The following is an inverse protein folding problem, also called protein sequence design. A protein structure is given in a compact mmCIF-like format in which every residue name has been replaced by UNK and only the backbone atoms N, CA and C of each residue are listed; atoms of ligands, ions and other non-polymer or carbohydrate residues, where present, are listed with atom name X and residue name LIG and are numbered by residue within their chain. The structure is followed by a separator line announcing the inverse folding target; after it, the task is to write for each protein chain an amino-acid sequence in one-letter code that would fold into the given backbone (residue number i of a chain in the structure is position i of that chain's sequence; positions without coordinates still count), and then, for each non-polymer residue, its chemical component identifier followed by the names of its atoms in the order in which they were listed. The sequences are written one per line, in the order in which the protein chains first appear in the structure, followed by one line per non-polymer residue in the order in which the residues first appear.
data_IF_955776137469
#
_entry.id   IF_955776137469
#
_cell.length_a   1.000
_cell.length_b   1.000
_cell.length_c   1.000
_cell.angle_alpha   90.00
_cell.angle_beta   90.00
_cell.angle_gamma   90.00
#
_symmetry.space_group_name_H-M   'P 1'
#
loop_
_entity.id
_entity.type
_entity.pdbx_description
1 polymer ?
#
# COMPACT_ATOMS: atom_id res chain seq x y z
N UNK A 1 5.61 6.49 18.35
CA UNK A 1 7.00 5.58 19.23
C UNK A 1 8.19 5.07 18.36
N UNK A 2 7.68 4.98 16.77
CA UNK A 2 8.84 4.90 15.82
C UNK A 2 10.06 5.60 15.32
N UNK A 3 9.54 7.16 15.51
CA UNK A 3 10.21 8.20 14.82
C UNK A 3 11.70 8.54 15.72
N UNK A 4 11.66 8.54 17.06
CA UNK A 4 12.70 8.20 17.40
C UNK A 4 13.62 7.68 17.06
N UNK A 5 13.13 6.30 16.86
CA UNK A 5 14.32 5.25 16.80
C UNK A 5 14.35 5.33 15.10
N UNK A 6 13.99 5.77 14.02
CA UNK A 6 13.74 5.92 12.97
C UNK A 6 15.19 6.89 12.58
N UNK A 7 15.37 8.33 13.33
CA UNK A 7 15.82 9.37 13.71
C UNK A 7 17.20 8.44 14.11
N UNK A 8 17.03 8.08 15.11
CA UNK A 8 19.09 7.33 15.47
C UNK A 8 19.39 6.48 14.62
N UNK A 9 18.45 5.61 13.69
CA UNK A 9 18.66 4.98 12.58
C UNK A 9 19.81 5.62 11.25
N UNK A 10 18.66 6.39 11.03
CA UNK A 10 19.51 7.60 10.34
C UNK A 10 20.68 8.10 10.26
N UNK A 11 20.94 8.78 11.05
CA UNK A 11 21.77 9.44 12.10
C UNK A 11 23.08 8.79 12.11
N UNK A 12 23.06 7.41 12.61
CA UNK A 12 24.03 6.67 12.47
C UNK A 12 24.58 5.66 11.01
N UNK A 13 23.98 6.05 9.97
CA UNK A 13 23.76 4.84 8.84
C UNK A 13 23.09 3.61 9.46
N UNK A 14 22.24 3.20 10.12
CA UNK A 14 21.82 2.00 10.19
C UNK A 14 20.62 1.90 9.34
N UNK A 15 20.62 0.72 8.80
CA UNK A 15 19.10 0.26 8.28
C UNK A 15 17.93 0.30 9.18
N UNK A 16 16.61 0.86 8.77
CA UNK A 16 14.82 0.42 9.64
C UNK A 16 14.55 -0.59 8.68
N UNK A 17 13.94 -1.55 9.35
CA UNK A 17 12.28 -1.70 8.94
C UNK A 17 11.62 -2.11 10.30
N UNK A 18 10.29 -1.91 9.71
CA UNK A 18 9.55 -2.29 10.43
C UNK A 18 7.74 -3.24 10.12
N UNK A 19 6.75 -3.26 10.80
CA UNK A 19 5.93 -3.71 10.40
C UNK A 19 4.76 -3.14 10.56
N UNK A 20 4.93 -1.98 10.29
CA UNK A 20 3.74 -0.42 10.18
C UNK A 20 2.67 -0.70 9.75
N UNK A 21 1.38 -0.64 10.01
CA UNK A 21 0.25 -0.51 8.81
C UNK A 21 0.02 0.91 8.91
N UNK A 22 0.11 1.81 9.39
CA UNK A 22 -0.45 3.58 9.82
C UNK A 22 0.17 4.13 8.76
N UNK A 23 -0.73 4.46 7.94
CA UNK A 23 -0.08 5.26 6.26
C UNK A 23 0.26 6.68 7.24
N UNK A 24 0.27 7.21 8.21
CA UNK A 24 0.35 8.86 8.58
C UNK A 24 1.54 8.85 9.10
N UNK A 25 1.85 7.52 10.01
CA UNK A 25 3.66 7.61 10.12
C UNK A 25 4.60 6.93 9.39
N UNK A 26 3.96 6.29 8.24
CA UNK A 26 4.80 6.32 6.99
C UNK A 26 4.94 7.34 6.09
N UNK A 27 4.02 7.85 5.78
CA UNK A 27 4.28 9.81 5.16
C UNK A 27 4.87 10.71 5.98
N UNK A 28 4.85 10.31 7.10
CA UNK A 28 5.76 11.60 7.71
C UNK A 28 6.78 11.26 7.64
N UNK A 29 7.58 10.03 8.05
CA UNK A 29 8.86 9.23 7.72
C UNK A 29 9.22 9.30 6.26
N UNK A 30 8.49 9.27 5.54
CA UNK A 30 8.82 9.93 3.72
C UNK A 30 8.87 11.66 4.09
N UNK A 31 8.56 11.95 4.26
CA UNK A 31 8.58 13.89 3.92
C UNK A 31 9.48 14.07 5.00
N UNK A 32 9.89 13.32 6.05
CA UNK A 32 11.11 14.14 6.91
C UNK A 32 12.14 13.49 6.75
N UNK A 33 12.55 11.93 6.61
CA UNK A 33 13.64 11.09 6.92
C UNK A 33 14.19 10.54 5.21
N UNK A 34 13.59 10.93 3.67
CA UNK A 34 14.03 10.47 2.82
C UNK A 34 15.03 10.88 2.67
N UNK A 35 15.15 12.10 2.43
CA UNK A 35 16.41 12.66 1.79
C UNK A 35 17.96 12.31 2.41
N UNK A 36 17.75 12.94 4.09
CA UNK A 36 18.48 12.12 4.97
C UNK A 36 19.52 11.22 4.69
N UNK A 37 17.98 9.77 4.56
CA UNK A 37 18.30 8.42 4.59
C UNK A 37 19.20 8.46 3.15
N UNK A 38 18.53 8.89 2.62
CA UNK A 38 19.57 8.83 0.93
C UNK A 38 21.03 9.09 1.40
N UNK A 39 20.98 10.06 2.15
CA UNK A 39 22.42 11.22 1.90
C UNK A 39 23.57 10.12 3.29
N UNK A 40 23.08 9.30 4.07
CA UNK A 40 23.51 8.28 4.83
C UNK A 40 23.73 6.78 4.35
N UNK A 41 23.11 6.72 3.57
CA UNK A 41 22.84 5.22 2.40
C UNK A 41 22.12 4.28 3.15
N UNK A 42 21.45 4.96 4.13
CA UNK A 42 20.23 3.93 4.99
C UNK A 42 19.40 3.62 4.27
N UNK A 43 18.62 2.19 3.93
CA UNK A 43 17.64 2.03 3.86
C UNK A 43 16.45 2.11 5.25
N UNK A 44 15.48 2.66 4.71
CA UNK A 44 14.02 2.55 5.84
C UNK A 44 12.93 1.77 5.23
N UNK A 45 12.97 0.44 5.24
CA UNK A 45 11.64 0.18 5.08
C UNK A 45 10.59 -0.51 6.04
N UNK A 46 9.51 0.18 5.98
CA UNK A 46 8.45 0.10 6.50
C UNK A 46 7.45 -0.76 5.96
N UNK A 47 6.13 -1.31 6.70
CA UNK A 47 5.11 -2.20 6.38
C UNK A 47 5.88 -3.49 5.81
N UNK A 48 7.16 -4.03 6.52
CA UNK A 48 7.86 -5.57 6.15
C UNK A 48 6.48 -6.26 6.74
N UNK A 49 5.51 -6.19 7.04
CA UNK A 49 4.53 -7.43 7.51
C UNK A 49 3.61 -8.33 6.56
N UNK A 50 2.87 -9.11 6.96
CA UNK A 50 1.68 -9.71 6.38
C UNK A 50 0.67 -8.92 6.17
N UNK A 51 0.26 -7.88 6.28
CA UNK A 51 -0.25 -6.97 5.99
C UNK A 51 -0.32 -5.87 4.49
N UNK A 52 1.08 -6.42 3.90
CA UNK A 52 1.55 -5.54 2.97
C UNK A 52 2.32 -6.28 1.50
N UNK A 53 3.10 -7.17 2.65
CA UNK A 53 3.95 -8.53 1.34
C UNK A 53 3.41 -8.86 0.83
N UNK A 54 2.45 -9.47 1.20
CA UNK A 54 1.90 -10.81 0.05
C UNK A 54 1.01 -9.88 -0.47
N UNK A 55 0.41 -8.94 -0.56
CA UNK A 55 -0.38 -8.13 -1.53
C UNK A 55 0.61 -7.40 -2.35
N UNK A 56 1.62 -6.83 -2.50
CA UNK A 56 2.74 -6.00 -2.92
C UNK A 56 3.16 -6.96 -3.97
N UNK A 57 4.20 -8.36 -3.16
CA UNK A 57 4.34 -9.03 -4.22
C UNK A 57 3.68 -9.96 -4.84
N UNK A 58 2.66 -10.02 -5.05
CA UNK A 58 1.73 -11.09 -5.53
C UNK A 58 1.00 -10.05 -6.30
N UNK A 59 0.94 -8.56 -6.81
CA UNK A 59 0.46 -7.93 -7.30
C UNK A 59 1.63 -8.03 -8.52
N UNK A 60 2.98 -7.54 -7.69
CA UNK A 60 3.87 -7.66 -9.06
C UNK A 60 4.38 -9.26 -9.67
N UNK A 61 3.74 -10.35 -8.66
CA UNK A 61 4.35 -11.64 -9.45
C UNK A 61 2.67 -11.63 -10.48
N UNK A 62 1.98 -10.96 -10.55
CA UNK A 62 0.89 -11.26 -11.41
C UNK A 62 0.88 -10.25 -12.65
N UNK A 63 1.51 -9.03 -12.41
CA UNK A 63 1.49 -8.14 -13.30
C UNK A 63 2.99 -8.92 -14.44
N UNK A 64 4.12 -9.64 -13.58
CA UNK A 64 5.14 -10.02 -14.32
C UNK A 64 4.28 -11.12 -14.92
N UNK A 65 3.47 -12.14 -14.81
CA UNK A 65 2.61 -13.17 -15.86
C UNK A 65 2.12 -12.87 -16.99
N UNK A 66 1.27 -11.55 -16.47
CA UNK A 66 0.65 -10.80 -17.73
C UNK A 66 1.49 -10.43 -18.48
N UNK A 67 2.27 -9.58 -18.73
CA UNK A 67 3.43 -9.12 -19.41
C UNK A 67 4.10 -10.01 -20.05
N UNK A 68 4.39 -11.56 -19.80
CA UNK A 68 4.96 -12.81 -20.31
C UNK A 68 3.91 -13.03 -21.49
N UNK A 69 2.75 -13.06 -20.76
CA UNK A 69 1.30 -13.29 -21.62
C UNK A 69 1.32 -12.40 -22.88
N UNK A 70 1.47 -11.25 -22.85
CA UNK A 70 1.66 -9.93 -23.79
C UNK A 70 3.38 -9.86 -23.96
N UNK A 71 3.84 -11.05 -24.40
CA UNK A 71 4.95 -10.90 -25.76
C UNK A 71 5.98 -9.98 -24.73
N UNK A 72 6.08 -10.04 -23.52
CA UNK A 72 7.02 -8.89 -22.80
C UNK A 72 6.95 -7.76 -22.25
N UNK A 73 5.83 -7.45 -22.53
CA UNK A 73 5.48 -5.58 -22.43
C UNK A 73 4.30 -5.34 -22.11
N UNK A 74 3.96 -4.80 -20.95
CA UNK A 74 2.67 -4.01 -21.27
C UNK A 74 2.18 -2.53 -21.95
N UNK A 75 1.45 -2.06 -22.74
CA UNK A 75 1.75 -1.18 -23.50
C UNK A 75 0.43 0.16 -23.38
N UNK A 76 -0.60 -1.02 -22.65
CA UNK A 76 -1.66 -0.14 -21.95
C UNK A 76 -1.73 0.09 -20.68
N UNK A 77 -2.68 0.96 -20.14
CA UNK A 77 -3.06 0.96 -18.75
C UNK A 77 -3.49 -0.58 -18.20
N UNK A 78 -2.85 -0.98 -16.79
CA UNK A 78 -3.57 -1.86 -16.55
C UNK A 78 -4.14 -1.57 -14.85
N UNK A 79 -4.73 -2.37 -14.89
CA UNK A 79 -5.87 -2.48 -13.55
C UNK A 79 -5.55 -3.78 -12.69
N UNK A 80 -5.67 -3.52 -10.99
CA UNK A 80 -5.16 -4.66 -10.32
C UNK A 80 -6.26 -4.61 -9.35
N UNK A 81 -7.38 -5.66 -8.62
CA UNK A 81 -7.54 -6.07 -7.67
C UNK A 81 -7.53 -6.91 -6.82
N UNK A 82 -6.70 -6.62 -5.25
CA UNK A 82 -6.62 -7.83 -4.36
C UNK A 82 -7.36 -7.96 -3.28
N UNK A 83 -7.98 -9.11 -3.19
CA UNK A 83 -8.81 -9.67 -2.74
C UNK A 83 -8.62 -10.49 -1.44
N UNK A 84 -9.01 -10.07 -0.66
CA UNK A 84 -8.45 -10.88 0.95
C UNK A 84 -9.90 -11.63 1.13
N UNK A 85 -9.73 -12.82 1.96
CA UNK A 85 -10.76 -13.61 2.38
C UNK A 85 -9.79 -13.98 3.81
N UNK A 86 -10.38 -13.82 5.38
CA UNK A 86 -9.89 -14.03 6.55
C UNK A 86 -11.10 -15.07 6.91
N UNK A 87 -10.43 -15.68 7.88
CA UNK A 87 -11.40 -17.05 8.48
C UNK A 87 -10.54 -16.34 10.58
N UNK A 88 -9.87 -15.31 10.26
CA UNK A 88 -8.87 -15.67 11.76
C UNK A 88 -9.77 -14.11 12.35
N UNK A 89 -9.97 -14.20 13.79
CA UNK A 89 -10.51 -12.95 14.49
C UNK A 89 -9.53 -12.02 14.62
N UNK A 90 -9.59 -10.88 14.65
CA UNK A 90 -8.53 -9.45 14.30
C UNK A 90 -8.27 -9.40 16.01
N UNK A 91 -6.51 -9.47 16.27
CA UNK A 91 -5.79 -8.94 17.28
C UNK A 91 -6.41 -7.76 17.92
N UNK A 92 -6.64 -7.42 19.58
CA UNK A 92 -6.98 -5.85 19.83
C UNK A 92 -6.43 -4.87 19.63
N UNK A 93 -4.73 -5.41 19.03
CA UNK A 93 -4.27 -4.61 18.85
C UNK A 93 -4.21 -3.90 17.51
N UNK A 94 -4.45 -4.49 16.29
CA UNK A 94 -5.23 -4.55 14.77
C UNK A 94 -6.37 -3.54 15.25
N UNK A 95 -7.65 -4.05 15.89
CA UNK A 95 -8.53 -3.38 16.28
C UNK A 95 -8.51 -1.80 16.39
N UNK A 96 -7.60 -1.35 17.40
CA UNK A 96 -7.14 -0.31 18.01
C UNK A 96 -6.62 0.26 17.12
N UNK A 97 -5.59 0.01 15.80
CA UNK A 97 -4.83 1.05 15.23
C UNK A 97 -6.25 1.37 14.00
N UNK A 98 -7.27 -0.02 13.89
CA UNK A 98 -7.92 0.74 12.89
C UNK A 98 -9.10 1.67 13.47
N UNK A 99 -9.12 2.13 15.11
CA UNK A 99 -10.22 2.94 16.07
C UNK A 99 -9.27 3.96 15.37
N UNK A 100 -8.07 4.86 15.99
CA UNK A 100 -7.20 4.68 16.22
C UNK A 100 -7.24 5.88 14.16
N UNK A 101 -7.04 5.27 13.40
CA UNK A 101 -7.13 5.84 11.86
C UNK A 101 -8.16 6.59 11.91
N UNK A 102 -9.97 5.39 12.12
CA UNK A 102 -10.96 6.04 11.44
C UNK A 102 -11.20 7.71 12.78
N UNK A 103 -10.42 7.80 13.96
CA UNK A 103 -10.40 9.00 14.64
C UNK A 103 -9.79 9.88 14.03
N UNK A 104 -9.03 10.10 13.41
CA UNK A 104 -8.15 11.37 12.69
C UNK A 104 -8.10 11.18 11.64
N UNK A 105 -9.20 11.61 10.18
CA UNK A 105 -9.37 11.46 8.89
C UNK A 105 -8.66 12.73 8.08
N UNK A 106 -9.02 13.97 9.06
CA UNK A 106 -7.57 14.77 8.71
C UNK A 106 -5.96 15.00 8.59
N UNK A 107 -5.84 14.25 9.91
CA UNK A 107 -4.31 13.78 9.81
C UNK A 107 -3.74 13.33 8.90
N UNK A 108 -4.08 12.33 8.59
CA UNK A 108 -3.63 11.28 7.50
C UNK A 108 -4.04 11.97 6.04
N UNK A 109 -4.91 13.31 5.61
CA UNK A 109 -5.34 13.88 4.57
C UNK A 109 -3.86 14.20 3.82
N UNK A 110 -3.89 15.16 5.29
CA UNK A 110 -2.42 16.05 5.01
C UNK A 110 -1.22 15.42 4.60
N UNK A 111 -1.35 14.21 5.60
CA UNK A 111 0.09 13.55 5.26
C UNK A 111 0.12 13.12 3.85
N UNK A 112 -0.85 12.37 3.54
CA UNK A 112 -0.95 12.15 2.46
C UNK A 112 -0.59 12.13 1.21
N UNK A 113 -0.96 13.78 0.96
CA UNK A 113 -1.30 14.86 0.15
C UNK A 113 0.25 15.16 0.04
N UNK A 114 0.94 15.61 1.47
CA UNK A 114 2.23 16.04 1.00
C UNK A 114 3.57 14.89 0.49
N UNK A 115 3.24 13.53 1.09
CA UNK A 115 4.00 12.59 0.49
C UNK A 115 4.16 12.37 -0.84
N UNK A 116 2.11 12.06 -1.72
CA UNK A 116 2.40 11.72 -2.72
C UNK A 116 2.67 13.18 -3.93
N UNK A 117 2.76 14.87 -3.59
CA UNK A 117 3.34 15.52 -4.04
C UNK A 117 5.04 15.36 -4.21
N UNK A 118 5.62 14.90 -3.33
CA UNK A 118 7.11 14.41 -3.57
C UNK A 118 7.12 12.85 -4.26
N UNK A 119 6.46 12.23 -4.19
CA UNK A 119 6.59 10.86 -4.70
C UNK A 119 5.88 11.39 -6.10
N UNK A 120 5.17 12.01 -7.18
CA UNK A 120 4.95 12.20 -7.92
C UNK A 120 5.78 13.29 -8.67
N UNK A 121 7.24 13.96 -7.83
CA UNK A 121 8.17 14.36 -8.10
C UNK A 121 9.50 13.41 -8.45
N UNK A 122 9.38 12.41 -8.13
CA UNK A 122 10.37 11.36 -7.34
C UNK A 122 10.24 10.54 -9.19
N UNK A 123 8.50 10.25 -9.02
CA UNK A 123 7.92 9.19 -10.25
C UNK A 123 6.92 9.43 -10.30
N UNK A 124 7.42 9.92 -11.81
CA UNK A 124 6.04 10.70 -12.91
C UNK A 124 4.81 9.76 -12.97
N UNK A 125 5.42 8.19 -13.39
CA UNK A 125 4.06 7.16 -13.43
C UNK A 125 2.90 7.90 -13.61
N UNK A 126 1.73 7.18 -14.28
CA UNK A 126 0.53 7.62 -13.48
C UNK A 126 0.04 6.38 -12.41
N UNK A 127 -0.26 6.62 -11.55
CA UNK A 127 -0.54 5.52 -10.76
C UNK A 127 -1.40 6.16 -9.43
N UNK A 128 -2.76 5.25 -9.49
CA UNK A 128 -3.95 5.75 -9.11
C UNK A 128 -4.68 4.37 -7.84
N UNK A 129 -5.50 5.15 -7.51
CA UNK A 129 -6.54 3.50 -6.85
C UNK A 129 -7.66 3.81 -7.52
N UNK A 130 -8.27 2.36 -7.35
CA UNK A 130 -9.58 2.59 -8.02
C UNK A 130 -11.14 3.16 -6.84
N UNK A 131 -12.05 3.65 -7.65
CA UNK A 131 -13.15 3.79 -6.75
C UNK A 131 -13.69 2.78 -6.09
N UNK A 132 -13.67 3.15 -4.49
CA UNK A 132 -13.86 2.36 -3.77
C UNK A 132 -15.66 1.90 -3.80
N UNK A 133 -16.24 1.04 -4.74
CA UNK A 133 -17.17 0.46 -4.46
C UNK A 133 -17.16 -0.93 -3.97
N UNK A 134 -18.61 -1.30 -3.67
CA UNK A 134 -18.75 -2.66 -3.33
C UNK A 134 -19.62 -3.26 -5.02
N UNK A 135 -18.97 -4.46 -5.16
CA UNK A 135 -19.64 -5.08 -6.46
C UNK A 135 -19.14 -6.84 -6.07
N UNK A 136 -19.59 -7.76 -6.85
CA UNK A 136 -19.79 -9.07 -7.18
C UNK A 136 -18.63 -9.68 -7.77
N UNK A 137 -17.92 -10.62 -7.21
CA UNK A 137 -17.11 -11.09 -8.07
C UNK A 137 -17.46 -12.67 -8.84
N UNK A 138 -17.42 -13.21 -9.61
CA UNK A 138 -18.07 -14.14 -10.00
C UNK A 138 -16.84 -15.16 -9.87
N UNK A 139 -15.48 -15.09 -10.01
CA UNK A 139 -14.80 -15.80 -10.40
C UNK A 139 -14.39 -16.39 -8.97
N UNK A 140 -14.65 -15.61 -7.80
CA UNK A 140 -14.47 -15.54 -6.38
C UNK A 140 -15.59 -15.71 -5.45
N UNK A 141 -16.88 -16.02 -6.13
CA UNK A 141 -17.87 -16.81 -6.06
C UNK A 141 -18.64 -15.62 -4.87
N UNK A 142 -18.22 -14.25 -4.51
CA UNK A 142 -18.61 -13.37 -3.49
C UNK A 142 -18.71 -12.29 -4.00
N UNK A 143 -19.07 -11.50 -2.89
CA UNK A 143 -19.18 -9.55 -2.99
C UNK A 143 -17.83 -9.36 -2.38
N UNK A 144 -16.96 -8.23 -3.23
CA UNK A 144 -16.12 -7.65 -2.98
C UNK A 144 -16.61 -6.12 -1.84
N UNK A 145 -15.98 -6.13 -1.12
CA UNK A 145 -16.46 -4.43 -0.23
C UNK A 145 -14.51 -4.24 -0.28
N UNK A 146 -14.82 -3.27 -0.26
CA UNK A 146 -13.86 -1.92 -0.28
C UNK A 146 -13.10 -2.20 1.28
N UNK A 147 -11.71 -2.13 1.10
CA UNK A 147 -10.93 -2.08 2.48
C UNK A 147 -10.01 -1.82 2.61
N UNK A 148 -10.35 -0.62 3.63
CA UNK A 148 -9.16 0.78 3.78
C UNK A 148 -7.93 0.23 4.51
N UNK A 149 -7.53 -0.22 4.35
CA UNK A 149 -6.03 -0.39 4.83
C UNK A 149 -4.36 0.39 3.99
N UNK A 150 -4.06 -0.04 4.69
CA UNK A 150 -2.13 0.37 4.22
C UNK A 150 -1.95 -0.38 2.83
N UNK A 151 -2.68 -1.40 2.72
CA UNK A 151 -2.15 -1.90 1.09
C UNK A 151 -2.39 -1.49 0.12
N UNK A 152 -3.23 -0.68 -0.06
CA UNK A 152 -3.55 0.29 -1.48
C UNK A 152 -2.08 1.33 -1.54
N UNK A 153 -1.56 1.81 -0.37
CA UNK A 153 -0.26 2.70 -0.94
C UNK A 153 0.92 1.88 -0.52
N UNK A 154 1.20 0.71 -0.09
CA UNK A 154 1.87 -0.26 -0.44
C UNK A 154 2.51 -0.40 -2.30
N UNK A 155 1.45 -1.24 -2.75
CA UNK A 155 1.30 -1.29 -4.14
C UNK A 155 1.81 -0.54 -4.69
N UNK A 156 1.01 0.78 -4.66
CA UNK A 156 0.85 1.84 -5.40
C UNK A 156 2.34 2.59 -5.28
N UNK A 157 3.06 3.16 -3.99
CA UNK A 157 4.71 2.92 -4.47
C UNK A 157 5.44 2.49 -4.86
N UNK A 158 5.54 0.58 -5.02
CA UNK A 158 5.54 -0.03 -6.28
C UNK A 158 5.53 0.24 -7.33
N UNK A 159 4.51 -0.18 -7.29
CA UNK A 159 3.85 0.19 -8.89
C UNK A 159 4.37 1.72 -9.57
N UNK A 160 5.01 2.92 -8.58
CA UNK A 160 5.46 3.79 -9.07
C UNK A 160 7.03 4.08 -9.64
N UNK A 161 7.25 3.41 -9.01
CA UNK A 161 8.90 2.55 -8.33
C UNK A 161 9.93 2.34 -9.29
N UNK A 162 8.96 0.78 -9.98
CA UNK A 162 9.13 0.10 -10.34
C UNK A 162 8.88 0.16 -12.53
N UNK A 163 9.41 -0.36 -12.95
CA UNK A 163 8.65 -0.36 -14.51
C UNK A 163 7.88 -1.65 -15.43
N UNK A 164 7.87 -2.64 -14.27
CA UNK A 164 7.03 -3.67 -14.68
C UNK A 164 5.66 -3.00 -15.01
N UNK A 165 4.97 -1.94 -14.09
CA UNK A 165 3.43 -2.06 -13.74
C UNK A 165 2.94 -0.87 -15.30
N UNK A 166 3.40 -1.29 -16.71
CA UNK A 166 3.23 -0.56 -17.54
C UNK A 166 2.90 1.04 -18.17
N UNK A 167 2.05 1.49 -18.13
CA UNK A 167 2.36 3.08 -18.44
C UNK A 167 1.55 3.95 -17.52
N UNK A 168 0.25 3.09 -17.46
CA UNK A 168 -0.36 3.85 -16.42
C UNK A 168 -1.17 2.22 -15.30
N UNK A 169 -1.43 2.60 -14.25
CA UNK A 169 -1.26 1.12 -13.52
C UNK A 169 -2.65 1.84 -11.85
N UNK A 170 -3.91 1.17 -12.00
CA UNK A 170 -4.70 1.19 -11.00
C UNK A 170 -4.86 0.39 -10.11
N UNK A 171 -5.07 0.22 -8.67
CA UNK A 171 -5.30 -0.25 -7.72
C UNK A 171 -6.20 -0.73 -7.00
N UNK A 172 -6.74 -1.16 -6.66
CA UNK A 172 -8.05 -1.71 -5.76
C UNK A 172 -7.86 -2.98 -4.92
N UNK A 173 -8.37 -2.65 -3.35
CA UNK A 173 -8.07 -3.43 -2.09
C UNK A 173 -9.46 -3.65 -1.56
N UNK A 174 -10.02 -5.24 -1.53
CA UNK A 174 -11.21 -5.60 -1.51
C UNK A 174 -11.27 -6.70 -0.10
N UNK A 175 -11.77 -6.93 0.61
CA UNK A 175 -11.98 -7.71 1.81
C UNK A 175 -13.70 -8.75 0.48
N UNK A 176 -13.35 -10.07 0.87
CA UNK A 176 -14.40 -11.45 0.02
C UNK A 176 -15.45 -11.39 1.74
N UNK A 177 -16.43 -11.37 0.64
CA UNK A 177 -17.46 -11.06 2.02
C UNK A 177 -18.62 -12.42 1.47
N UNK A 178 -18.91 -13.08 2.40
CA UNK A 178 -20.15 -14.41 1.76
C UNK A 178 -21.60 -13.63 1.13
N UNK A 179 -21.68 -12.39 1.09
CA UNK A 179 -23.03 -11.94 0.86
C UNK A 179 -22.95 -10.65 1.20
N UNK A 180 -24.22 -9.45 0.31
CA UNK A 180 -24.10 -7.97 1.26
C UNK A 180 -24.78 -7.41 2.73
N UNK A 181 -25.28 -8.63 2.89
CA UNK A 181 -25.76 -8.58 4.45
C UNK A 181 -24.49 -9.16 5.66
N UNK A 182 -23.65 -9.33 5.29
CA UNK A 182 -22.50 -9.73 6.63
C UNK A 182 -21.56 -8.25 5.82
N UNK A 183 -21.74 -7.06 5.63
CA UNK A 183 -21.03 -5.94 5.25
C UNK A 183 -21.70 -4.66 5.98
N UNK A 184 -22.62 -5.16 7.08
CA UNK A 184 -23.17 -4.04 8.15
C UNK A 184 -22.91 -4.81 9.41
#
# INVERSE_FOLDING_TARGET
YGEPLVRACVEQGTHYCDLTGEPEFVNTLLSRYHEAAQASGCALVNCCGFDSIPHDAGVLFAIRELTLEHGGKLDGPVTAEGAVAFSAKFSGGTWRSALEAFARPGANQRSQRDAQVRLKQWYPRKVGGLLPKPHKDEALGGWLAPMPTIDPMVVMRSARALDDYGPEFRYGHYLVTGGLGKLI
#
